data_IF_525856595858
#
_entry.id   IF_525856595858
#
_cell.length_a   1.000
_cell.length_b   1.000
_cell.length_c   1.000
_cell.angle_alpha   90.00
_cell.angle_beta   90.00
_cell.angle_gamma   90.00
#
_symmetry.space_group_name_H-M   'P 1'
#
loop_
_entity.id
_entity.type
_entity.pdbx_description
1 polymer ?
#
# COMPACT_ATOMS: atom_id res chain seq x y z
N UNK A 1 -0.77 13.16 -22.03
CA UNK A 1 -1.12 12.20 -21.02
C UNK A 1 -1.66 10.84 -21.01
N UNK A 2 -1.31 9.93 -20.43
CA UNK A 2 -1.87 8.67 -20.55
C UNK A 2 -2.24 8.31 -18.84
N UNK A 3 -3.13 7.51 -18.50
CA UNK A 3 -3.98 7.13 -17.53
C UNK A 3 -4.26 5.61 -17.71
N UNK A 4 -3.74 4.89 -16.87
CA UNK A 4 -4.24 3.31 -16.92
C UNK A 4 -4.97 2.90 -15.56
N UNK A 5 -6.39 2.64 -15.43
CA UNK A 5 -7.49 2.64 -14.53
C UNK A 5 -8.16 1.06 -14.64
N UNK A 6 -7.52 0.15 -13.92
CA UNK A 6 -8.48 -0.67 -13.48
C UNK A 6 -9.76 -0.38 -13.02
N UNK A 7 -10.23 -0.30 -14.24
CA UNK A 7 -12.23 -0.06 -14.29
C UNK A 7 -12.61 -1.10 -12.94
N UNK A 8 -12.62 -2.54 -12.83
CA UNK A 8 -12.90 -3.21 -12.28
C UNK A 8 -12.50 -3.28 -10.89
N UNK A 9 -11.96 -2.86 -10.37
CA UNK A 9 -11.47 -2.27 -9.27
C UNK A 9 -12.20 -0.95 -8.07
N UNK A 10 -12.49 -0.30 -9.22
CA UNK A 10 -13.20 1.42 -8.42
C UNK A 10 -14.73 1.54 -9.18
N UNK A 11 -14.82 0.79 -10.56
CA UNK A 11 -16.34 1.05 -11.54
C UNK A 11 -16.65 -0.57 -11.74
N UNK A 12 -18.03 -0.41 -12.22
CA UNK A 12 -18.75 -1.57 -12.30
C UNK A 12 -18.20 -2.41 -13.73
N UNK A 13 -17.07 -3.47 -13.16
CA UNK A 13 -16.94 -4.06 -14.84
C UNK A 13 -16.08 -5.45 -14.26
N UNK A 14 -16.31 -6.21 -15.10
CA UNK A 14 -15.91 -7.95 -14.13
C UNK A 14 -14.58 -7.80 -14.22
N UNK A 15 -13.73 -8.46 -13.41
CA UNK A 15 -12.09 -9.05 -13.38
C UNK A 15 -11.29 -8.78 -14.46
N UNK A 16 -10.79 -8.36 -14.20
CA UNK A 16 -9.37 -8.09 -15.78
C UNK A 16 -9.74 -6.63 -16.93
N UNK A 17 -11.27 -6.19 -16.17
CA UNK A 17 -11.52 -4.98 -16.56
C UNK A 17 -10.87 -3.59 -16.77
N UNK A 18 -9.90 -3.24 -17.55
CA UNK A 18 -9.31 -2.07 -17.58
C UNK A 18 -9.63 -1.08 -19.09
N UNK A 19 -9.03 0.31 -18.39
CA UNK A 19 -9.08 1.27 -19.26
C UNK A 19 -7.87 2.15 -19.58
N UNK A 20 -7.42 2.25 -21.35
CA UNK A 20 -6.16 3.19 -21.29
C UNK A 20 -6.80 4.54 -21.73
N UNK A 21 -6.53 6.03 -21.21
CA UNK A 21 -7.25 7.06 -21.47
C UNK A 21 -5.83 7.63 -22.02
N UNK A 22 -6.48 8.08 -23.44
CA UNK A 22 -5.00 9.03 -23.81
C UNK A 22 -5.45 10.16 -24.29
N UNK A 23 -4.74 11.41 -23.67
CA UNK A 23 -5.05 12.46 -23.80
C UNK A 23 -3.54 13.47 -24.56
N UNK A 24 -3.06 12.92 -25.26
CA UNK A 24 -1.55 13.30 -26.05
C UNK A 24 -1.73 13.89 -27.28
N UNK A 25 -1.55 15.05 -27.78
CA UNK A 25 -1.48 16.37 -28.34
C UNK A 25 -1.21 15.42 -29.47
N UNK A 26 0.18 14.43 -29.75
CA UNK A 26 1.26 14.32 -31.07
C UNK A 26 0.35 12.73 -30.94
N UNK A 27 -0.23 12.48 -30.48
CA UNK A 27 -1.05 10.35 -30.36
C UNK A 27 -1.16 10.17 -32.20
N UNK A 28 -2.05 10.88 -32.77
CA UNK A 28 -2.06 10.94 -33.93
C UNK A 28 -1.25 10.96 -35.29
N UNK A 29 -0.13 11.62 -34.78
CA UNK A 29 1.04 12.15 -35.79
C UNK A 29 1.95 11.31 -35.79
N UNK A 30 2.49 10.71 -34.31
CA UNK A 30 3.68 10.32 -33.90
C UNK A 30 4.00 9.12 -33.48
N UNK A 31 2.62 8.97 -32.62
CA UNK A 31 2.53 7.80 -31.20
C UNK A 31 1.66 6.44 -31.90
N UNK A 32 0.72 6.55 -32.66
CA UNK A 32 -0.47 5.88 -32.58
C UNK A 32 0.25 4.41 -33.01
N UNK A 33 0.74 4.20 -34.17
CA UNK A 33 1.47 2.74 -34.36
C UNK A 33 2.21 2.08 -33.79
N UNK A 34 3.47 2.83 -32.89
CA UNK A 34 4.07 2.01 -31.84
C UNK A 34 2.47 1.47 -30.75
N UNK A 35 2.06 2.59 -30.18
CA UNK A 35 0.81 2.30 -29.03
C UNK A 35 0.03 1.25 -29.58
N UNK A 36 -0.06 1.19 -31.34
CA UNK A 36 -1.64 -0.38 -31.68
C UNK A 36 -0.23 -1.59 -31.41
N UNK A 37 1.28 -1.44 -32.00
CA UNK A 37 1.67 -2.41 -31.69
C UNK A 37 2.38 -3.09 -30.55
N UNK A 38 2.65 -2.21 -29.23
CA UNK A 38 2.51 -2.34 -28.00
C UNK A 38 1.48 -3.21 -27.89
N UNK A 39 0.04 -2.44 -27.74
CA UNK A 39 -1.11 -3.26 -27.30
C UNK A 39 -1.47 -4.35 -28.04
N UNK A 40 -1.14 -4.51 -29.41
CA UNK A 40 -1.63 -5.70 -29.75
C UNK A 40 -0.87 -6.96 -29.13
N UNK A 41 0.81 -6.70 -29.05
CA UNK A 41 1.51 -7.68 -28.56
C UNK A 41 0.58 -8.10 -26.83
N UNK A 42 0.68 -7.67 -26.54
CA UNK A 42 -0.54 -7.82 -24.66
C UNK A 42 -1.81 -8.31 -24.88
N UNK A 43 -2.17 -7.72 -25.96
CA UNK A 43 -3.83 -8.02 -25.88
C UNK A 43 -4.44 -9.59 -26.65
N UNK A 44 -5.21 -10.16 -26.13
CA UNK A 44 -5.77 -11.64 -27.13
C UNK A 44 -6.51 -11.01 -28.51
N UNK A 45 -6.11 -12.21 -29.25
CA UNK A 45 -6.84 -11.67 -30.88
C UNK A 45 -8.08 -12.25 -30.49
N UNK A 46 -8.87 -13.06 -29.31
CA UNK A 46 -9.43 -13.65 -28.71
C UNK A 46 -10.25 -12.72 -27.88
N UNK A 47 -10.63 -11.46 -27.57
CA UNK A 47 -10.77 -11.34 -26.02
C UNK A 47 -12.27 -11.72 -26.00
N UNK A 48 -12.51 -11.49 -24.67
CA UNK A 48 -13.68 -11.58 -23.70
C UNK A 48 -14.79 -10.53 -24.01
N UNK A 49 -16.12 -10.91 -25.22
CA UNK A 49 -16.61 -9.80 -25.17
C UNK A 49 -17.42 -9.66 -24.04
N UNK A 50 -17.73 -10.45 -22.57
CA UNK A 50 -18.40 -10.27 -21.41
C UNK A 50 -17.68 -9.26 -21.17
N UNK A 51 -16.35 -9.50 -21.06
CA UNK A 51 -15.60 -8.35 -20.17
C UNK A 51 -15.55 -7.32 -21.13
N UNK A 52 -15.45 -6.97 -21.99
CA UNK A 52 -15.64 -5.48 -22.74
C UNK A 52 -17.32 -4.76 -22.78
N UNK A 53 -18.34 -5.70 -22.70
CA UNK A 53 -19.33 -5.27 -22.86
C UNK A 53 -19.62 -4.64 -20.96
N UNK A 54 -19.08 -5.42 -20.35
CA UNK A 54 -18.92 -4.68 -18.80
C UNK A 54 -18.10 -3.39 -19.07
N UNK A 55 -17.17 -2.73 -19.40
CA UNK A 55 -16.60 -2.08 -19.48
C UNK A 55 -17.27 -0.44 -20.01
N UNK A 56 -18.47 -0.97 -21.34
CA UNK A 56 -19.09 0.05 -21.94
C UNK A 56 -20.09 0.08 -21.17
N UNK A 57 -20.97 -0.89 -20.11
CA UNK A 57 -21.97 -0.34 -19.18
C UNK A 57 -20.91 0.04 -18.08
N UNK A 58 -19.90 -0.03 -17.64
CA UNK A 58 -19.30 1.18 -16.23
C UNK A 58 -18.98 2.12 -16.96
N UNK A 59 -18.81 2.19 -18.08
CA UNK A 59 -18.59 3.72 -18.89
C UNK A 59 -20.05 4.36 -18.82
N UNK A 60 -20.86 3.83 -19.13
CA UNK A 60 -22.47 5.08 -19.09
C UNK A 60 -22.91 4.74 -17.95
N UNK A 61 -22.52 4.31 -17.12
CA UNK A 61 -23.51 3.91 -15.54
C UNK A 61 -22.40 5.60 -15.23
N UNK A 62 -20.78 5.62 -15.24
CA UNK A 62 -20.13 6.96 -14.75
C UNK A 62 -20.81 8.33 -15.56
N UNK A 63 -21.06 7.79 -16.75
CA UNK A 63 -22.04 9.36 -17.46
C UNK A 63 -22.67 9.58 -16.94
N UNK A 64 -23.56 8.87 -15.98
CA UNK A 64 -25.07 9.12 -16.28
C UNK A 64 -25.58 9.26 -14.57
N UNK A 65 -24.41 8.76 -13.88
CA UNK A 65 -24.74 8.54 -12.51
C UNK A 65 -23.43 8.85 -11.38
N UNK A 66 -22.31 8.69 -12.08
CA UNK A 66 -20.98 8.87 -11.61
C UNK A 66 -20.94 10.07 -10.61
N UNK A 67 -20.94 11.51 -10.73
CA UNK A 67 -21.12 12.24 -9.67
C UNK A 67 -21.87 11.86 -8.38
N UNK A 68 -23.50 11.49 -8.21
CA UNK A 68 -24.11 10.75 -7.05
C UNK A 68 -22.94 9.83 -6.41
N UNK A 69 -22.79 8.82 -7.23
CA UNK A 69 -22.52 7.56 -6.21
C UNK A 69 -20.90 8.02 -5.73
N UNK A 70 -20.10 9.04 -6.69
CA UNK A 70 -19.09 9.67 -6.14
C UNK A 70 -19.13 10.32 -4.47
N UNK A 71 -19.89 11.39 -4.50
CA UNK A 71 -20.48 11.95 -3.42
C UNK A 71 -21.38 10.84 -2.42
N UNK A 72 -21.61 10.15 -2.78
CA UNK A 72 -22.85 8.72 -1.71
C UNK A 72 -21.20 7.72 -1.04
N UNK A 73 -20.70 8.19 -1.83
CA UNK A 73 -19.08 7.11 -1.20
C UNK A 73 -18.26 8.01 -0.29
N UNK A 74 -17.75 9.61 -0.86
CA UNK A 74 -17.04 10.12 0.41
C UNK A 74 -18.62 10.59 1.83
N UNK A 75 -19.75 10.82 1.56
CA UNK A 75 -20.73 10.97 2.38
C UNK A 75 -20.50 9.05 3.57
N UNK A 76 -20.14 8.06 2.74
CA UNK A 76 -20.21 6.99 3.53
C UNK A 76 -18.95 7.20 4.28
N UNK A 77 -17.93 7.41 3.73
CA UNK A 77 -16.51 7.54 4.24
C UNK A 77 -16.42 8.22 5.61
N UNK A 78 -17.46 9.51 5.39
CA UNK A 78 -17.66 10.45 6.07
C UNK A 78 -17.96 10.11 7.49
N UNK A 79 -19.17 9.22 6.92
CA UNK A 79 -19.75 8.70 8.69
C UNK A 79 -18.97 7.78 9.46
N UNK A 80 -18.15 6.93 8.42
CA UNK A 80 -17.14 5.90 9.16
C UNK A 80 -16.16 6.87 10.36
N UNK A 81 -15.80 8.04 9.53
CA UNK A 81 -14.30 8.70 10.27
C UNK A 81 -15.22 9.60 11.16
N UNK A 82 -16.41 10.22 11.37
CA UNK A 82 -17.29 10.70 12.05
C UNK A 82 -17.57 9.42 13.50
N UNK A 83 -18.07 8.77 13.28
CA UNK A 83 -18.68 7.94 13.96
C UNK A 83 -16.92 6.81 15.17
N UNK A 84 -15.69 6.91 14.17
CA UNK A 84 -14.69 6.34 14.90
C UNK A 84 -14.33 7.93 15.77
N UNK A 85 -14.39 9.50 15.44
CA UNK A 85 -13.70 10.62 16.21
C UNK A 85 -14.72 10.78 17.40
N UNK A 86 -15.96 10.28 17.55
CA UNK A 86 -16.71 11.45 18.16
C UNK A 86 -17.28 10.07 19.53
N UNK A 87 -17.34 8.68 19.04
CA UNK A 87 -18.03 7.65 20.08
C UNK A 87 -16.65 7.16 21.20
N UNK A 88 -16.66 7.78 22.56
CA UNK A 88 -15.96 7.69 23.54
C UNK A 88 -15.06 6.24 23.36
N UNK A 89 -16.05 5.06 23.79
CA UNK A 89 -15.76 3.64 23.43
C UNK A 89 -14.63 3.65 22.43
N UNK A 90 -14.98 3.90 21.16
CA UNK A 90 -14.45 3.70 19.68
C UNK A 90 -13.00 3.97 19.86
N UNK A 91 -12.67 5.23 20.03
CA UNK A 91 -11.53 6.41 20.68
C UNK A 91 -10.67 5.39 21.67
N UNK A 92 -10.96 4.50 22.66
CA UNK A 92 -10.42 3.75 23.38
C UNK A 92 -9.02 2.84 22.29
N UNK A 93 -9.57 1.61 21.39
CA UNK A 93 -9.17 1.00 20.87
C UNK A 93 -8.83 1.58 19.09
N UNK A 94 -9.44 2.66 18.42
CA UNK A 94 -9.66 2.48 16.80
C UNK A 94 -9.48 3.72 16.47
N UNK A 95 -8.52 4.20 16.32
CA UNK A 95 -8.08 5.68 15.61
C UNK A 95 -8.53 6.27 13.91
N UNK A 96 -8.95 6.91 13.26
CA UNK A 96 -8.88 7.02 11.47
C UNK A 96 -7.94 7.74 11.78
N UNK A 97 -6.72 7.40 10.84
CA UNK A 97 -5.77 8.39 10.10
C UNK A 97 -5.88 9.75 9.74
N UNK A 98 -5.57 10.99 10.37
CA UNK A 98 -5.62 11.41 9.27
C UNK A 98 -4.73 12.30 8.56
N UNK A 99 -5.08 13.64 8.06
CA UNK A 99 -4.35 13.92 6.87
C UNK A 99 -2.80 14.35 7.46
N UNK A 100 -2.94 14.74 8.99
CA UNK A 100 -2.05 15.15 9.38
C UNK A 100 -0.25 13.90 9.82
N UNK A 101 -1.75 12.83 10.20
CA UNK A 101 -0.70 11.70 10.58
C UNK A 101 -0.16 10.86 9.78
N UNK A 102 -0.47 11.34 8.35
CA UNK A 102 -0.17 10.30 6.80
C UNK A 102 0.85 11.40 6.14
N UNK A 103 0.79 12.60 6.35
CA UNK A 103 1.36 14.35 5.19
C UNK A 103 1.79 14.97 6.02
N UNK A 104 3.39 14.89 6.17
CA UNK A 104 4.40 16.35 6.66
C UNK A 104 3.91 17.16 6.46
N UNK A 105 4.15 18.35 7.12
CA UNK A 105 3.55 19.25 7.00
C UNK A 105 4.17 20.31 5.85
N UNK A 106 5.16 19.98 5.48
CA UNK A 106 5.77 20.46 3.90
C UNK A 106 5.32 20.73 2.74
N UNK A 107 4.08 19.48 2.67
CA UNK A 107 3.62 18.74 1.59
C UNK A 107 1.93 19.52 1.38
N UNK A 108 1.67 19.99 2.60
CA UNK A 108 0.37 20.87 2.85
C UNK A 108 0.51 22.17 3.20
N UNK A 109 0.26 22.76 2.06
CA UNK A 109 0.01 24.28 1.92
C UNK A 109 -1.53 24.54 2.33
N UNK A 110 -2.29 24.23 2.28
CA UNK A 110 -3.80 24.05 3.17
C UNK A 110 -3.40 24.24 4.53
N UNK A 111 -2.47 23.55 5.07
CA UNK A 111 -2.55 23.50 6.60
C UNK A 111 -3.31 22.49 6.73
N UNK A 112 -4.03 22.20 5.87
CA UNK A 112 -4.94 21.16 6.67
C UNK A 112 -5.02 19.24 7.01
N UNK A 113 -5.11 19.12 8.40
CA UNK A 113 -4.79 18.10 9.02
C UNK A 113 -5.70 17.02 8.99
N UNK A 114 -6.80 17.58 9.37
CA UNK A 114 -8.25 16.41 8.99
C UNK A 114 -9.35 16.68 7.53
N UNK A 115 -10.05 15.86 7.46
CA UNK A 115 -11.34 16.40 7.04
C UNK A 115 -12.37 16.53 7.33
N UNK A 116 -12.31 16.21 9.05
CA UNK A 116 -13.68 15.89 9.86
C UNK A 116 -12.65 16.27 11.03
N UNK A 117 -13.71 17.36 11.91
CA UNK A 117 -13.24 17.92 13.13
C UNK A 117 -14.45 18.00 13.78
N UNK A 118 -14.57 17.54 14.99
CA UNK A 118 -15.96 17.57 15.82
C UNK A 118 -16.73 18.84 16.66
N UNK A 119 -15.33 19.95 16.07
CA UNK A 119 -15.84 21.14 16.84
C UNK A 119 -15.89 22.29 15.39
N UNK A 120 -14.78 21.93 14.43
CA UNK A 120 -15.42 22.48 13.42
C UNK A 120 -15.98 22.11 12.11
N UNK A 121 -16.52 20.31 12.54
CA UNK A 121 -17.19 20.15 10.70
C UNK A 121 -16.04 19.53 9.96
N UNK A 122 -16.30 20.05 8.78
CA UNK A 122 -15.39 19.47 7.41
C UNK A 122 -14.83 20.88 6.87
N UNK A 123 -13.63 20.62 6.72
CA UNK A 123 -13.11 21.08 5.82
C UNK A 123 -13.05 20.66 4.34
N UNK A 124 -12.79 22.21 3.84
CA UNK A 124 -13.12 22.14 2.24
C UNK A 124 -12.21 21.86 1.95
N UNK A 125 -12.18 20.02 1.14
CA UNK A 125 -11.48 19.68 0.06
C UNK A 125 -10.98 19.41 -0.59
N UNK A 126 -11.77 20.62 -1.40
CA UNK A 126 -11.45 21.16 -3.20
C UNK A 126 -10.28 22.81 -2.85
N UNK A 127 -10.28 22.72 -1.69
CA UNK A 127 -9.01 23.82 -1.70
C UNK A 127 -8.13 23.09 -1.51
N UNK A 128 -7.74 21.95 -0.28
CA UNK A 128 -6.66 20.97 -0.26
C UNK A 128 -6.35 20.50 -1.39
N UNK A 129 -7.36 20.26 -2.43
CA UNK A 129 -6.97 19.18 -3.62
C UNK A 129 -6.54 20.83 -4.54
N UNK A 130 -6.28 21.51 -4.50
CA UNK A 130 -5.84 22.83 -5.48
C UNK A 130 -4.67 23.04 -5.20
N UNK A 131 -4.52 22.94 -3.56
CA UNK A 131 -3.25 23.55 -3.42
C UNK A 131 -2.05 22.46 -2.81
N UNK A 132 -2.69 21.45 -2.41
CA UNK A 132 -1.46 20.72 -1.39
C UNK A 132 -0.61 19.49 -2.68
N UNK A 133 0.52 19.18 -2.05
CA UNK A 133 1.29 18.43 -2.85
C UNK A 133 0.76 16.76 -3.02
N UNK A 134 0.34 16.61 -1.56
CA UNK A 134 -0.02 15.27 -1.58
C UNK A 134 -1.58 15.74 -0.82
N UNK A 135 -2.65 14.80 -0.99
CA UNK A 135 -3.82 14.76 -0.42
C UNK A 135 -4.23 13.21 -0.28
N UNK A 136 -5.07 13.27 1.17
CA UNK A 136 -5.56 11.83 0.99
C UNK A 136 -7.09 11.81 0.37
N UNK A 137 -6.46 9.99 0.11
CA UNK A 137 -7.82 10.09 -0.86
C UNK A 137 -9.58 9.92 0.50
N UNK A 138 -10.32 10.02 -0.08
CA UNK A 138 -11.36 10.99 1.43
C UNK A 138 -12.09 9.22 1.42
N UNK A 139 -12.38 8.93 0.51
CA UNK A 139 -13.03 7.65 0.43
C UNK A 139 -11.97 6.23 0.74
N UNK A 140 -10.59 6.33 1.36
CA UNK A 140 -10.06 5.83 1.60
C UNK A 140 -9.73 5.87 3.45
N UNK A 141 -10.23 4.69 3.68
CA UNK A 141 -10.49 5.26 5.34
C UNK A 141 -9.29 4.03 6.31
N UNK A 142 -8.13 4.72 6.50
CA UNK A 142 -7.36 4.09 7.16
C UNK A 142 -7.92 3.40 8.72
N UNK A 143 -8.35 2.73 9.36
CA UNK A 143 -8.01 2.88 10.71
C UNK A 143 -7.24 2.31 11.34
N UNK A 144 -6.31 2.61 12.28
CA UNK A 144 -5.32 2.18 12.86
C UNK A 144 -5.88 1.10 14.37
N UNK A 145 -5.68 -0.15 14.64
CA UNK A 145 -6.32 -1.11 15.57
C UNK A 145 -5.31 -1.52 16.26
N UNK A 146 -4.33 -0.94 16.12
CA UNK A 146 -3.08 -1.34 17.35
C UNK A 146 -3.55 -1.43 18.68
N UNK A 147 -4.40 -0.46 18.82
CA UNK A 147 -4.99 -0.24 20.14
C UNK A 147 -5.58 -1.28 20.56
N UNK A 148 -6.22 -2.42 19.86
CA UNK A 148 -6.73 -3.63 20.29
C UNK A 148 -6.13 -4.78 20.63
N UNK A 149 -4.83 -4.48 20.58
CA UNK A 149 -3.36 -5.76 20.74
C UNK A 149 -3.42 -6.64 19.69
N UNK A 150 -4.50 -6.65 18.33
CA UNK A 150 -4.22 -7.15 17.37
C UNK A 150 -3.87 -6.62 16.18
N UNK A 151 -2.46 -7.44 15.89
CA UNK A 151 -1.89 -6.64 14.23
C UNK A 151 -3.54 -6.76 13.58
N UNK A 152 -3.04 -6.15 11.79
CA UNK A 152 -3.77 -6.02 10.97
C UNK A 152 -4.58 -7.02 10.64
N UNK A 153 -3.84 -8.25 10.03
CA UNK A 153 -4.11 -9.42 9.43
C UNK A 153 -4.88 -10.49 10.81
N UNK A 154 -4.57 -10.65 12.06
CA UNK A 154 -5.54 -11.15 12.89
C UNK A 154 -6.62 -10.32 12.96
N UNK A 155 -6.64 -8.68 13.03
CA UNK A 155 -7.99 -8.09 13.05
C UNK A 155 -8.84 -7.85 11.90
N UNK A 156 -7.95 -8.48 10.52
CA UNK A 156 -9.41 -8.73 9.14
C UNK A 156 -9.49 -10.09 9.12
N UNK A 157 -8.78 -11.09 9.19
CA UNK A 157 -9.32 -12.37 9.39
C UNK A 157 -10.36 -13.14 10.32
N UNK A 158 -9.58 -12.99 12.02
CA UNK A 158 -9.98 -13.66 12.72
C UNK A 158 -11.31 -12.96 13.50
N UNK A 159 -11.17 -11.67 13.34
CA UNK A 159 -12.07 -10.24 13.77
C UNK A 159 -13.67 -10.09 12.71
N UNK A 160 -12.97 -9.28 12.09
CA UNK A 160 -13.93 -8.65 11.07
C UNK A 160 -14.37 -9.80 9.78
N UNK A 161 -13.55 -10.73 9.29
CA UNK A 161 -14.32 -11.65 8.39
C UNK A 161 -15.02 -12.62 9.18
N UNK A 162 -14.10 -13.85 9.86
CA UNK A 162 -15.03 -15.44 10.73
C UNK A 162 -16.10 -15.07 11.44
N UNK A 163 -15.70 -13.61 12.37
CA UNK A 163 -16.66 -13.28 13.19
C UNK A 163 -17.92 -12.65 12.85
N UNK A 164 -17.69 -11.82 11.78
CA UNK A 164 -18.77 -10.71 11.36
C UNK A 164 -18.60 -10.85 9.73
N UNK A 165 -18.41 -11.53 8.96
CA UNK A 165 -18.49 -11.79 7.45
C UNK A 165 -18.11 -10.48 6.81
N UNK A 166 -17.24 -9.25 7.55
CA UNK A 166 -16.81 -7.96 6.66
C UNK A 166 -15.28 -8.85 6.09
N UNK A 167 -15.32 -8.41 5.05
CA UNK A 167 -14.06 -8.91 4.09
C UNK A 167 -13.46 -6.80 3.75
N UNK A 168 -11.72 -7.06 4.05
CA UNK A 168 -11.22 -6.02 3.54
C UNK A 168 -10.13 -5.83 2.73
N UNK A 169 -9.86 -5.33 2.44
CA UNK A 169 -9.15 -5.74 0.99
C UNK A 169 -7.40 -5.23 1.41
N UNK A 170 -6.68 -4.39 2.46
CA UNK A 170 -5.70 -4.15 2.66
C UNK A 170 -5.63 -4.18 4.29
N UNK A 171 -4.30 -4.62 4.51
CA UNK A 171 -3.85 -4.16 6.20
C UNK A 171 -2.34 -3.98 6.13
N UNK A 172 -1.85 -3.56 7.02
CA UNK A 172 -0.86 -3.34 7.52
C UNK A 172 -0.59 -4.41 9.03
N UNK A 173 0.71 -3.90 9.65
CA UNK A 173 1.03 -4.49 11.17
C UNK A 173 -0.03 -4.12 11.99
N UNK A 174 -0.60 -2.85 12.05
CA UNK A 174 -1.08 -1.91 12.59
C UNK A 174 -2.69 -1.14 12.17
N UNK A 175 -2.57 -1.37 11.29
CA UNK A 175 -4.03 -0.76 10.60
C UNK A 175 -4.69 -1.85 9.51
N UNK A 176 -5.83 -1.55 9.43
CA UNK A 176 -6.46 -1.75 8.14
C UNK A 176 -7.48 -0.72 7.01
N UNK A 177 -7.66 -1.13 6.23
CA UNK A 177 -8.25 -0.02 5.07
C UNK A 177 -9.33 -0.75 4.87
N UNK A 178 -10.56 0.71 4.75
CA UNK A 178 -11.72 0.40 4.34
C UNK A 178 -11.35 1.43 3.07
N UNK A 179 -12.29 0.96 2.10
CA UNK A 179 -12.99 1.14 0.97
C UNK A 179 -13.88 1.29 0.65
N UNK A 180 -15.03 2.47 0.80
CA UNK A 180 -16.09 2.67 0.16
C UNK A 180 -16.15 2.94 -1.24
N UNK A 181 -17.20 1.80 -2.36
CA UNK A 181 -17.08 1.81 -3.20
C UNK A 181 -18.44 2.47 -3.90
N UNK A 182 -18.61 2.32 -4.58
CA UNK A 182 -20.34 2.97 -5.27
C UNK A 182 -21.04 1.83 -4.95
N UNK A 183 -20.99 0.35 -4.63
CA UNK A 183 -22.18 -0.80 -4.53
C UNK A 183 -21.89 -0.20 -2.70
N UNK A 184 -21.26 0.15 -1.83
CA UNK A 184 -21.41 0.17 -0.45
C UNK A 184 -22.54 1.21 0.11
N UNK A 185 -23.57 0.70 0.70
CA UNK A 185 -24.39 1.24 1.20
C UNK A 185 -24.73 1.34 2.59
N UNK A 186 -25.89 2.72 2.80
CA UNK A 186 -25.60 2.92 4.10
C UNK A 186 -25.67 1.75 5.50
N UNK A 187 -26.50 0.71 4.74
CA UNK A 187 -26.62 -0.12 5.98
C UNK A 187 -25.77 -1.03 6.20
N UNK A 188 -24.49 -1.03 5.21
CA UNK A 188 -23.19 -1.30 5.12
C UNK A 188 -22.33 -0.92 6.06
N UNK A 189 -22.50 0.41 6.31
CA UNK A 189 -21.25 1.59 6.86
C UNK A 189 -22.24 1.14 8.74
N UNK A 190 -23.35 0.93 8.61
CA UNK A 190 -24.48 1.07 10.31
C UNK A 190 -23.92 0.39 10.79
N UNK A 191 -23.53 -1.49 10.02
CA UNK A 191 -23.24 -2.09 10.56
C UNK A 191 -22.31 -2.42 11.06
N UNK A 192 -20.84 -1.52 9.71
CA UNK A 192 -19.91 -1.70 10.33
C UNK A 192 -18.94 -0.94 11.60
N UNK A 193 -19.90 0.36 11.65
CA UNK A 193 -20.10 0.95 13.23
C UNK A 193 -20.67 0.57 14.14
N UNK A 194 -21.42 -0.72 14.03
CA UNK A 194 -22.41 -1.37 14.96
C UNK A 194 -20.89 -2.63 15.80
N UNK A 195 -20.26 -3.45 15.02
CA UNK A 195 -19.37 -4.30 14.93
C UNK A 195 -18.18 -3.45 15.30
N UNK A 196 -17.64 -2.27 15.22
CA UNK A 196 -16.62 -1.90 15.75
C UNK A 196 -16.89 -1.60 17.12
N UNK A 197 -18.37 -0.52 17.48
CA UNK A 197 -18.51 -0.55 19.10
C UNK A 197 -18.86 -1.95 19.47
N UNK A 198 -19.00 -3.34 19.18
CA UNK A 198 -19.52 -4.26 19.93
C UNK A 198 -17.75 -5.04 20.53
N UNK A 199 -17.18 -4.61 19.31
CA UNK A 199 -15.80 -5.31 19.58
C UNK A 199 -15.26 -4.26 20.42
N UNK A 200 -14.95 -2.95 20.83
CA UNK A 200 -14.63 -2.14 21.80
C UNK A 200 -15.35 -2.54 23.01
N UNK A 201 -16.79 -2.82 23.08
CA UNK A 201 -17.43 -3.23 24.60
C UNK A 201 -16.80 -4.55 25.12
N UNK A 202 -16.40 -5.25 23.98
CA UNK A 202 -15.60 -7.13 24.15
C UNK A 202 -14.82 -6.78 24.56
N UNK A 203 -13.48 -6.02 24.41
CA UNK A 203 -12.23 -5.48 24.62
C UNK A 203 -12.70 -5.04 26.29
N UNK A 204 -13.53 -3.53 26.27
CA UNK A 204 -13.71 -3.37 27.91
C UNK A 204 -14.08 -4.49 28.66
N UNK A 205 -15.34 -5.33 28.48
CA UNK A 205 -15.29 -6.16 29.34
C UNK A 205 -13.94 -7.25 29.92
N UNK A 206 -13.32 -7.53 28.74
CA UNK A 206 -12.06 -8.50 28.87
C UNK A 206 -11.65 -7.93 29.30
N UNK A 207 -10.92 -6.70 29.62
CA UNK A 207 -9.68 -6.06 30.30
C UNK A 207 -10.42 -5.76 31.99
N UNK A 208 -11.94 -5.42 31.88
CA UNK A 208 -12.37 -5.15 33.69
C UNK A 208 -12.38 -6.51 34.23
N UNK A 209 -12.43 -7.59 33.71
CA UNK A 209 -12.44 -8.84 34.08
C UNK A 209 -10.74 -9.50 34.47
N UNK A 210 -9.69 -8.91 33.46
CA UNK A 210 -8.40 -9.33 33.37
C UNK A 210 -7.39 -9.71 34.63
N UNK A 211 -6.90 -10.46 35.01
CA UNK A 211 -5.72 -10.38 36.03
C UNK A 211 -4.89 -9.58 35.83
N UNK A 212 -4.09 -9.11 36.55
CA UNK A 212 -2.96 -8.06 36.50
C UNK A 212 -1.93 -8.74 35.14
N UNK A 213 -2.24 -9.99 35.61
CA UNK A 213 -0.53 -10.81 34.28
C UNK A 213 -1.68 -10.62 32.84
N UNK A 214 -2.65 -10.84 32.86
CA UNK A 214 -3.40 -10.54 31.40
C UNK A 214 -3.36 -9.11 30.68
N UNK A 215 -3.70 -8.38 32.15
CA UNK A 215 -3.10 -6.92 31.95
C UNK A 215 -2.36 -6.44 30.79
N UNK A 216 -0.99 -6.43 31.56
CA UNK A 216 0.28 -6.46 31.07
C UNK A 216 0.52 -7.18 30.45
N UNK A 217 0.25 -8.59 29.72
CA UNK A 217 0.15 -9.02 28.44
C UNK A 217 -0.46 -7.95 27.59
N UNK A 218 -1.27 -7.80 27.38
CA UNK A 218 -2.19 -7.36 26.59
C UNK A 218 -1.51 -5.42 26.54
N UNK A 219 -1.28 -5.21 27.22
CA UNK A 219 -0.17 -3.41 27.07
C UNK A 219 1.14 -3.86 26.49
N UNK A 220 1.72 -4.89 26.52
CA UNK A 220 3.11 -5.62 25.96
C UNK A 220 2.59 -5.70 24.52
N UNK A 221 1.38 -5.90 23.83
CA UNK A 221 0.80 -6.18 22.88
C UNK A 221 0.59 -4.74 22.01
N UNK A 222 0.13 -4.14 22.47
CA UNK A 222 -0.52 -2.81 22.40
C UNK A 222 1.22 -1.83 21.68
N UNK A 223 1.96 -2.02 22.81
CA UNK A 223 3.42 -1.53 22.59
C UNK A 223 4.05 -1.84 21.27
N UNK A 224 4.09 -2.91 21.20
CA UNK A 224 4.40 -4.02 20.30
C UNK A 224 4.31 -3.77 18.70
N UNK A 225 2.62 -3.02 18.89
CA UNK A 225 2.01 -2.35 17.67
C UNK A 225 2.43 -1.10 16.82
N UNK A 226 2.07 0.00 18.37
CA UNK A 226 2.23 1.30 18.03
C UNK A 226 3.61 1.79 18.23
N UNK A 227 5.03 1.68 19.33
CA UNK A 227 5.77 1.95 19.52
C UNK A 227 6.89 1.24 19.23
N UNK A 228 7.12 -0.28 19.27
CA UNK A 228 8.27 -0.89 18.66
C UNK A 228 8.03 -1.23 17.13
N UNK A 229 7.78 -0.07 16.20
CA UNK A 229 7.83 -0.59 15.09
C UNK A 229 8.83 -0.66 14.30
N UNK A 230 8.81 -1.65 13.39
CA UNK A 230 10.18 -1.94 12.52
C UNK A 230 10.60 -1.00 11.68
N UNK A 231 12.44 -0.37 11.79
CA UNK A 231 12.47 0.52 10.82
C UNK A 231 12.09 0.73 9.82
N UNK A 232 11.95 1.44 9.04
CA UNK A 232 11.47 1.94 7.62
C UNK A 232 12.62 1.70 6.30
N UNK A 233 11.97 0.86 5.57
CA UNK A 233 13.40 0.67 5.06
C UNK A 233 13.95 1.41 4.12
N UNK A 234 14.91 2.32 3.82
CA UNK A 234 15.48 2.99 2.92
C UNK A 234 15.82 2.53 1.57
N UNK A 235 14.96 3.62 0.69
CA UNK A 235 15.27 3.08 -1.07
C UNK A 235 16.15 3.92 -1.85
N UNK A 236 16.95 4.69 -0.72
CA UNK A 236 17.52 5.79 -1.02
C UNK A 236 18.56 5.91 -2.39
N UNK A 237 18.97 5.23 -2.86
CA UNK A 237 19.64 5.02 -3.95
C UNK A 237 19.87 3.67 -4.51
N UNK A 238 19.69 3.68 -6.07
CA UNK A 238 20.47 2.32 -6.89
C UNK A 238 21.88 2.58 -6.88
N UNK A 239 22.66 1.51 -7.35
CA UNK A 239 24.16 1.51 -7.15
C UNK A 239 24.65 2.05 -8.46
N UNK A 240 25.74 2.98 -8.55
CA UNK A 240 26.19 3.63 -9.68
C UNK A 240 26.01 2.90 -11.12
N UNK A 241 26.34 1.37 -11.04
CA UNK A 241 26.78 1.06 -12.54
C UNK A 241 25.56 1.09 -13.20
N UNK A 242 24.23 1.53 -11.96
CA UNK A 242 22.86 1.05 -13.00
C UNK A 242 21.87 2.92 -13.08
N UNK A 243 23.09 3.94 -12.88
CA UNK A 243 22.63 5.04 -13.04
C UNK A 243 23.04 5.87 -14.01
N UNK A 244 22.05 6.42 -14.88
CA UNK A 244 22.48 7.26 -15.82
C UNK A 244 23.37 8.47 -15.67
N UNK A 245 22.86 8.83 -14.57
CA UNK A 245 24.26 10.51 -14.04
C UNK A 245 23.94 9.94 -12.50
N UNK A 246 25.15 10.81 -11.77
CA UNK A 246 25.26 11.16 -10.39
C UNK A 246 24.46 12.58 -9.89
N UNK A 247 23.23 12.48 -10.53
CA UNK A 247 22.40 13.76 -10.27
C UNK A 247 21.35 13.27 -9.51
N UNK A 248 21.03 12.19 -9.99
CA UNK A 248 19.26 11.84 -9.14
C UNK A 248 20.18 10.33 -8.65
N UNK A 249 19.05 10.00 -7.77
CA UNK A 249 19.03 8.67 -6.89
C UNK A 249 18.37 7.56 -7.89
N UNK A 250 17.67 7.30 -9.08
CA UNK A 250 17.38 6.95 -9.73
C UNK A 250 18.16 6.27 -10.63
N UNK A 251 17.70 4.99 -11.01
CA UNK A 251 18.56 4.00 -11.89
C UNK A 251 17.07 2.97 -12.49
N UNK A 252 18.53 2.66 -13.69
CA UNK A 252 17.93 1.34 -14.77
C UNK A 252 17.83 -0.01 -14.47
N UNK A 253 16.47 0.18 -13.81
CA UNK A 253 15.93 -1.33 -13.26
C UNK A 253 15.90 -2.20 -14.72
N UNK A 254 15.79 -1.77 -15.52
CA UNK A 254 16.14 -2.65 -16.87
C UNK A 254 17.19 -3.39 -17.66
N UNK A 255 18.07 -2.89 -16.80
CA UNK A 255 19.25 -3.25 -17.10
C UNK A 255 20.03 -4.15 -16.41
N UNK A 256 19.38 -3.64 -15.12
CA UNK A 256 19.90 -4.88 -13.87
C UNK A 256 18.93 -6.23 -14.00
N UNK A 257 17.68 -5.70 -14.40
CA UNK A 257 16.81 -7.23 -14.50
C UNK A 257 17.29 -7.54 -15.70
N UNK A 258 17.75 -7.52 -17.13
CA UNK A 258 18.15 -8.38 -18.20
C UNK A 258 19.25 -8.47 -17.61
N UNK A 259 20.59 -8.27 -16.62
CA UNK A 259 21.56 -8.87 -16.30
C UNK A 259 21.71 -9.48 -15.68
N UNK A 260 21.00 -9.79 -14.77
CA UNK A 260 20.79 -10.87 -13.58
C UNK A 260 19.98 -12.65 -14.21
N UNK A 261 19.58 -12.23 -15.67
CA UNK A 261 19.31 -13.85 -16.32
C UNK A 261 20.47 -14.28 -16.58
N UNK A 262 21.99 -13.83 -16.83
CA UNK A 262 23.18 -14.87 -16.54
C UNK A 262 23.41 -14.87 -15.16
N UNK A 263 23.20 -15.94 -14.78
CA UNK A 263 23.65 -16.90 -13.40
C UNK A 263 25.15 -16.25 -12.66
N UNK A 264 26.05 -16.48 -13.49
CA UNK A 264 27.57 -16.11 -13.08
C UNK A 264 27.21 -14.31 -12.67
N UNK A 265 26.92 -13.61 -12.94
CA UNK A 265 26.46 -12.32 -12.47
C UNK A 265 26.07 -12.49 -11.22
N UNK A 266 25.23 -13.36 -10.92
CA UNK A 266 24.60 -13.37 -9.21
C UNK A 266 25.32 -14.01 -8.33
N UNK A 267 24.79 -14.11 -6.77
CA UNK A 267 25.15 -15.04 -5.87
C UNK A 267 23.98 -14.56 -4.90
N UNK A 268 24.53 -15.36 -3.60
CA UNK A 268 23.49 -15.45 -2.60
C UNK A 268 23.78 -15.36 -1.81
N UNK A 269 23.39 -14.41 -0.50
CA UNK A 269 23.10 -14.20 0.78
C UNK A 269 22.49 -14.51 1.49
N UNK A 270 22.41 -15.74 2.81
CA UNK A 270 21.75 -15.72 4.01
C UNK A 270 21.40 -14.43 4.64
N UNK A 271 20.60 -14.45 4.73
CA UNK A 271 19.46 -13.24 5.81
C UNK A 271 19.94 -13.67 7.07
N UNK A 272 20.32 -12.69 8.05
CA UNK A 272 20.80 -12.95 9.52
C UNK A 272 22.03 -11.30 9.63
N UNK A 273 21.82 -11.78 11.32
CA UNK A 273 23.32 -10.73 11.93
C UNK A 273 24.35 -10.08 11.28
N UNK A 274 24.62 -11.40 10.63
CA UNK A 274 26.39 -11.35 9.77
C UNK A 274 26.39 -10.36 8.40
N UNK A 275 24.84 -10.41 7.72
CA UNK A 275 24.43 -10.03 6.47
C UNK A 275 24.72 -8.44 7.20
N UNK A 276 24.14 -7.77 7.78
CA UNK A 276 23.91 -6.33 8.53
C UNK A 276 25.09 -6.14 9.34
N UNK A 277 25.76 -6.99 9.29
CA UNK A 277 27.33 -6.26 10.27
C UNK A 277 27.87 -5.99 8.78
N UNK A 278 28.05 -6.75 7.60
CA UNK A 278 28.36 -6.34 6.76
C UNK A 278 28.23 -4.73 5.85
N UNK A 279 26.94 -4.94 5.87
CA UNK A 279 26.37 -3.21 5.27
C UNK A 279 26.47 -2.21 6.39
N UNK A 280 26.33 -2.60 7.86
CA UNK A 280 26.83 -1.52 8.60
C UNK A 280 28.99 -0.91 8.43
N UNK A 281 29.49 -2.41 7.66
CA UNK A 281 30.64 -1.98 8.05
C UNK A 281 31.21 -1.24 6.51
N UNK A 282 30.20 -1.35 5.59
CA UNK A 282 29.79 -0.24 4.79
C UNK A 282 30.09 -0.98 3.53
N UNK A 283 30.07 -2.27 3.25
CA UNK A 283 30.15 -3.41 2.15
C UNK A 283 28.73 -2.84 1.36
N UNK A 284 29.10 -2.58 -0.03
CA UNK A 284 27.73 -2.29 -0.66
C UNK A 284 27.44 -3.35 -1.61
N UNK A 285 26.10 -3.85 -1.15
CA UNK A 285 25.48 -5.03 -1.77
C UNK A 285 24.53 -4.85 -2.88
N UNK A 286 24.17 -5.40 -4.52
CA UNK A 286 23.55 -4.82 -5.14
C UNK A 286 22.31 -5.97 -5.21
N UNK A 287 20.77 -5.61 -5.04
CA UNK A 287 20.21 -6.35 -5.36
C UNK A 287 20.06 -6.93 -7.11
N UNK A 288 19.76 -8.32 -7.36
CA UNK A 288 19.34 -8.73 -8.46
C UNK A 288 18.27 -9.14 -8.76
N UNK A 289 17.69 -9.12 -7.98
CA UNK A 289 15.94 -9.87 -8.24
C UNK A 289 14.99 -8.79 -7.72
N UNK A 290 13.38 -8.96 -7.68
CA UNK A 290 12.76 -8.11 -6.72
C UNK A 290 12.41 -9.05 -5.30
N UNK A 291 12.85 -8.32 -4.47
CA UNK A 291 12.02 -8.62 -3.26
C UNK A 291 10.82 -7.91 -2.41
N UNK A 292 9.65 -8.91 -2.71
CA UNK A 292 8.12 -8.68 -1.93
C UNK A 292 7.67 -9.11 -0.73
N UNK A 293 7.85 -8.85 0.21
CA UNK A 293 7.01 -9.41 1.56
C UNK A 293 5.66 -9.20 1.70
N UNK A 294 4.52 -10.05 1.94
CA UNK A 294 3.16 -10.26 2.29
C UNK A 294 2.52 -9.93 3.85
N UNK A 295 2.14 -9.22 4.18
CA UNK A 295 1.91 -8.34 3.72
C UNK A 295 3.54 -7.15 3.58
N UNK A 296 3.75 -6.05 3.13
CA UNK A 296 1.97 -5.16 2.30
C UNK A 296 2.21 -5.73 0.83
N UNK A 297 3.22 -6.26 0.63
CA UNK A 297 2.82 -6.96 -1.40
C UNK A 297 3.41 -5.67 -1.87
N UNK A 298 4.40 -4.98 -1.60
CA UNK A 298 5.26 -4.13 -2.85
C UNK A 298 6.48 -4.22 -2.73
N UNK A 299 7.23 -3.76 -3.74
CA UNK A 299 9.07 -4.40 -3.62
C UNK A 299 9.89 -3.69 -2.47
N UNK A 300 10.58 -3.78 -1.75
CA UNK A 300 11.45 -3.48 -0.70
C UNK A 300 13.00 -3.45 -1.70
N UNK A 301 12.87 -4.26 -2.37
CA UNK A 301 13.87 -4.23 -2.83
C UNK A 301 13.60 -4.65 -4.53
N UNK A 302 14.87 -3.98 -5.77
CA UNK A 302 14.93 -4.25 -7.26
C UNK A 302 15.35 -4.75 -7.93
N UNK A 303 15.85 -5.27 -8.52
CA UNK A 303 17.20 -5.29 -9.46
C UNK A 303 17.85 -3.72 -9.38
N UNK A 304 19.52 -3.78 -9.13
CA UNK A 304 20.25 -3.00 -9.54
C UNK A 304 20.21 -2.18 -7.97
N UNK A 305 19.37 -2.11 -6.76
CA UNK A 305 19.24 -1.20 -5.93
C UNK A 305 20.48 -1.66 -4.90
N UNK A 306 20.69 -0.61 -4.29
CA UNK A 306 21.44 -0.86 -3.11
C UNK A 306 21.08 -1.19 -2.24
N UNK A 307 21.19 -2.48 -1.12
CA UNK A 307 20.27 -3.31 -0.27
C UNK A 307 20.92 -2.55 1.29
N UNK A 308 20.54 -1.66 1.41
CA UNK A 308 20.41 -0.81 3.09
C UNK A 308 20.48 -1.73 4.65
N UNK A 309 20.60 -1.45 5.65
CA UNK A 309 20.93 -2.13 6.31
C UNK A 309 19.29 -2.33 6.99
N UNK A 310 18.23 -0.94 7.07
CA UNK A 310 17.29 -1.00 7.56
C UNK A 310 16.20 -1.94 6.98
N UNK A 311 16.45 -1.85 5.60
CA UNK A 311 15.87 -3.11 4.62
C UNK A 311 16.20 -4.83 4.98
N UNK A 312 17.15 -4.91 5.59
CA UNK A 312 17.60 -5.56 6.30
C UNK A 312 17.27 -6.01 7.73
N UNK A 313 17.20 -5.06 8.25
CA UNK A 313 16.12 -5.25 9.58
C UNK A 313 14.70 -5.22 9.63
N UNK A 314 14.13 -4.30 8.95
CA UNK A 314 12.80 -4.68 8.37
C UNK A 314 12.61 -6.24 7.78
N UNK A 315 13.00 -6.58 7.30
CA UNK A 315 12.91 -8.17 6.35
C UNK A 315 13.13 -9.01 8.13
N UNK A 316 14.27 -8.84 8.64
CA UNK A 316 14.23 -9.66 9.88
C UNK A 316 13.14 -9.59 11.04
N UNK A 317 12.30 -8.20 11.09
CA UNK A 317 11.57 -7.96 12.26
C UNK A 317 10.54 -8.38 11.33
N UNK A 318 10.12 -8.97 10.16
CA UNK A 318 8.78 -9.53 8.89
C UNK A 318 8.12 -10.72 9.64
N UNK A 319 7.34 -10.89 10.63
CA UNK A 319 6.50 -11.63 10.67
C UNK A 319 5.47 -12.20 9.82
N UNK A 320 6.14 -12.45 8.99
CA UNK A 320 5.48 -12.90 7.25
C UNK A 320 5.87 -14.21 6.85
N UNK A 321 4.80 -14.61 6.32
CA UNK A 321 4.97 -16.62 6.18
C UNK A 321 5.00 -16.31 4.56
N UNK A 322 4.97 -15.46 3.98
CA UNK A 322 5.75 -15.67 2.51
C UNK A 322 6.55 -14.21 2.05
N UNK A 323 7.81 -14.33 1.37
CA UNK A 323 8.49 -13.03 0.54
C UNK A 323 9.05 -13.74 -0.34
N UNK A 324 8.15 -13.25 -1.70
CA UNK A 324 8.53 -13.11 -3.14
C UNK A 324 9.62 -13.01 -3.56
N UNK A 325 10.40 -13.87 -4.16
CA UNK A 325 12.07 -13.50 -4.95
C UNK A 325 12.99 -14.13 -3.91
N UNK A 326 12.91 -14.37 -2.53
CA UNK A 326 13.50 -14.39 -1.20
C UNK A 326 13.74 -15.86 -1.41
N UNK A 327 14.84 -16.83 -1.65
CA UNK A 327 14.47 -18.48 -1.45
C UNK A 327 15.44 -19.00 0.28
N UNK A 328 14.34 -19.81 0.99
CA UNK A 328 14.70 -20.29 2.34
C UNK A 328 16.38 -20.99 2.18
N UNK A 329 16.74 -21.57 1.08
CA UNK A 329 17.80 -22.13 0.96
C UNK A 329 18.94 -21.44 0.54
N UNK A 330 18.88 -20.36 0.09
CA UNK A 330 20.12 -19.51 -0.78
C UNK A 330 20.24 -17.92 -0.13
N UNK A 331 19.12 -17.43 0.43
CA UNK A 331 18.88 -16.29 0.55
C UNK A 331 18.64 -15.24 -0.29
N UNK A 332 19.00 -14.09 -0.17
CA UNK A 332 18.72 -13.10 -0.89
C UNK A 332 20.12 -13.30 -2.16
N UNK A 333 19.33 -12.94 -3.18
CA UNK A 333 19.67 -12.99 -4.74
C UNK A 333 20.53 -11.37 -5.18
N UNK A 334 22.03 -11.48 -5.33
CA UNK A 334 22.63 -10.03 -5.14
C UNK A 334 24.01 -9.88 -6.79
N UNK A 335 23.95 -9.14 -6.85
CA UNK A 335 25.02 -8.89 -8.42
C UNK A 335 26.65 -8.82 -7.39
N UNK A 336 27.46 -10.11 -8.35
CA UNK A 336 28.62 -10.24 -7.73
C UNK A 336 29.61 -9.27 -8.12
N UNK A 337 30.34 -8.91 -7.30
CA UNK A 337 31.26 -7.66 -7.32
C UNK A 337 31.89 -7.39 -8.78
N UNK A 338 32.80 -8.51 -9.52
CA UNK A 338 32.82 -8.48 -10.96
C UNK A 338 32.01 -8.22 -12.31
N UNK A 339 30.43 -8.40 -11.84
CA UNK A 339 29.51 -7.90 -12.48
C UNK A 339 29.09 -6.68 -12.92
N UNK A 340 28.95 -6.16 -11.50
CA UNK A 340 29.62 -4.64 -11.25
C UNK A 340 30.10 -3.84 -12.18
N UNK A 341 31.28 -4.30 -11.89
CA UNK A 341 32.48 -3.53 -12.30
C UNK A 341 32.99 -3.29 -14.07
N UNK A 342 31.96 -4.51 -14.44
CA UNK A 342 31.87 -4.64 -16.02
C UNK A 342 31.50 -3.56 -16.55
N UNK A 343 30.36 -3.61 -16.11
CA UNK A 343 29.18 -2.89 -16.37
C UNK A 343 30.03 -0.84 -16.53
N UNK A 344 30.42 -0.33 -15.24
CA UNK A 344 31.00 0.70 -14.68
C UNK A 344 32.46 0.91 -16.08
N UNK A 345 32.43 0.35 -16.97
CA UNK A 345 33.47 0.31 -17.80
C UNK A 345 32.84 0.86 -19.37
N UNK A 346 31.73 0.71 -19.60
CA UNK A 346 31.29 1.18 -20.40
C UNK A 346 30.60 2.29 -20.23
#
# INVERSE_FOLDING_TARGET
TYATQSTHKTLTSLRQGSMIHVNDQDFKGEVEQAFHEAYMTHTSTSPNYQIIASLDVGRRQVELEGFEFVQRQIESAMAIRKAVSTHPTLQKYFKVLTVGDMIPEEFRESGANRYFDAQQGWTDIWEVWASDEFVLDPTRVTLAVGGTGWDGDTFKTKILMDKYGIQINKTSRNTVLFMTNIGTTRSSIAYLIEVLVEIANDLDDLLDDASKMERRSFENRVTALIEDVPPLPDFSRFHDAFRDNQKTPEGDIRTAYFLSYDEDNCDYLTLGPLLLERLRNGEELVSASFIIPYPPGFPILVPGQVISPEIIEFMLALDVSEIHGYRHDLGLRIFTPDSLKKLKKK
#
